data_IF_588525894865
#
_entry.id   IF_588525894865
#
_cell.length_a   1.000
_cell.length_b   1.000
_cell.length_c   1.000
_cell.angle_alpha   90.00
_cell.angle_beta   90.00
_cell.angle_gamma   90.00
#
_symmetry.space_group_name_H-M   'P 1'
#
loop_
_entity.id
_entity.type
_entity.pdbx_description
1 polymer ?
#
# COMPACT_ATOMS: atom_id res chain seq x y z
N UNK A 1 8.08 -7.31 14.03
CA UNK A 1 6.66 -7.39 13.84
C UNK A 1 6.13 -7.78 12.59
N UNK A 2 5.61 -6.59 12.27
CA UNK A 2 5.37 -6.43 10.67
C UNK A 2 6.08 -6.81 9.75
N UNK A 3 7.65 -6.01 9.48
CA UNK A 3 8.64 -5.54 8.36
C UNK A 3 8.86 -7.19 7.91
N UNK A 4 8.85 -7.38 7.04
CA UNK A 4 9.77 -8.76 6.32
C UNK A 4 8.55 -9.77 6.71
N UNK A 5 7.53 -10.05 7.76
CA UNK A 5 7.12 -11.45 8.51
C UNK A 5 5.83 -12.20 7.28
N UNK A 6 6.47 -13.30 7.10
CA UNK A 6 5.83 -13.78 5.77
C UNK A 6 4.48 -14.26 6.09
N UNK A 7 4.18 -14.23 7.65
CA UNK A 7 2.78 -14.36 7.79
C UNK A 7 1.83 -13.75 7.43
N UNK A 8 2.60 -12.32 6.94
CA UNK A 8 0.90 -11.29 6.16
C UNK A 8 1.39 -11.28 4.93
N UNK A 9 2.17 -11.89 4.18
CA UNK A 9 2.33 -12.19 2.83
C UNK A 9 0.80 -12.24 2.38
N UNK A 10 0.56 -12.19 1.28
CA UNK A 10 -0.66 -12.26 0.48
C UNK A 10 0.16 -13.42 -0.74
N UNK A 11 -1.33 -14.13 -0.93
CA UNK A 11 -1.02 -15.24 -2.42
C UNK A 11 -2.11 -15.80 -2.86
N UNK A 12 -1.55 -15.90 -4.36
CA UNK A 12 -2.59 -16.33 -5.48
C UNK A 12 -1.47 -17.54 -5.95
N UNK A 13 -2.80 -18.20 -6.73
CA UNK A 13 -2.44 -19.41 -7.27
C UNK A 13 -1.14 -19.76 -6.56
N UNK A 14 -1.01 -20.91 -5.59
CA UNK A 14 -0.04 -21.06 -4.40
C UNK A 14 1.44 -20.74 -4.64
N UNK A 15 1.58 -19.15 -5.04
CA UNK A 15 2.70 -18.26 -4.95
C UNK A 15 2.08 -17.37 -3.67
N UNK A 16 3.28 -17.09 -2.91
CA UNK A 16 3.64 -15.83 -1.96
C UNK A 16 4.32 -14.92 -2.73
N UNK A 17 3.82 -13.45 -1.81
CA UNK A 17 4.49 -12.27 -2.76
C UNK A 17 4.97 -11.26 -1.23
N UNK A 18 6.01 -10.74 -1.57
CA UNK A 18 6.89 -10.20 -0.92
C UNK A 18 5.53 -9.23 0.26
N UNK A 19 5.84 -9.63 1.68
CA UNK A 19 5.17 -9.27 2.94
C UNK A 19 5.65 -7.58 3.01
N UNK A 20 4.98 -6.82 3.82
CA UNK A 20 4.86 -5.70 4.29
C UNK A 20 6.39 -5.57 4.67
N UNK A 21 7.41 -4.37 3.69
CA UNK A 21 8.60 -3.96 3.88
C UNK A 21 8.42 -2.55 4.16
N UNK A 22 9.19 -2.35 5.11
CA UNK A 22 9.35 -1.34 5.51
C UNK A 22 9.91 -0.02 4.89
N UNK A 23 9.43 1.07 4.00
CA UNK A 23 9.88 2.15 3.40
C UNK A 23 10.75 3.00 4.48
N UNK A 24 10.07 3.72 5.22
CA UNK A 24 10.87 4.52 6.18
C UNK A 24 10.43 4.43 7.48
N UNK A 25 10.78 4.78 8.87
CA UNK A 25 10.76 4.87 9.92
C UNK A 25 11.42 6.34 10.42
N UNK A 26 10.40 7.55 10.97
CA UNK A 26 11.36 8.21 11.52
C UNK A 26 10.36 9.10 12.58
N UNK A 27 11.41 9.78 14.02
CA UNK A 27 10.82 10.57 14.68
C UNK A 27 10.09 11.61 13.67
N UNK A 28 8.71 12.38 14.73
CA UNK A 28 8.52 13.38 14.21
C UNK A 28 9.04 14.44 14.93
N UNK A 29 9.69 14.76 15.80
CA UNK A 29 10.32 15.68 16.44
C UNK A 29 11.06 17.13 15.42
N UNK A 30 10.75 18.43 15.52
CA UNK A 30 11.37 19.46 14.44
C UNK A 30 12.47 19.58 14.34
N UNK A 31 13.23 19.75 15.42
CA UNK A 31 14.45 20.50 16.45
C UNK A 31 14.78 18.83 17.34
N UNK A 32 16.13 19.16 17.79
CA UNK A 32 16.58 18.76 19.20
C UNK A 32 16.32 18.64 20.44
N UNK A 33 15.98 17.84 20.78
CA UNK A 33 15.62 17.58 22.06
C UNK A 33 16.09 16.60 23.23
N UNK A 34 16.65 17.18 24.22
CA UNK A 34 16.74 16.11 25.59
C UNK A 34 16.02 15.45 26.18
N UNK A 35 14.39 15.33 25.39
CA UNK A 35 13.54 14.96 26.27
C UNK A 35 13.24 13.73 25.09
N UNK A 36 12.36 13.01 26.10
CA UNK A 36 12.30 11.08 25.36
C UNK A 36 11.14 11.50 24.18
N UNK A 37 11.92 11.04 22.78
CA UNK A 37 10.91 10.87 21.58
C UNK A 37 9.44 10.46 22.01
N UNK A 38 8.13 10.88 21.75
CA UNK A 38 6.88 10.77 22.19
C UNK A 38 6.23 10.25 20.90
N UNK A 39 6.36 10.95 19.38
CA UNK A 39 5.31 10.49 18.53
C UNK A 39 7.05 9.99 17.05
N UNK A 40 5.94 8.72 16.60
CA UNK A 40 7.17 8.48 15.41
C UNK A 40 6.06 8.48 13.77
N UNK A 41 7.01 8.15 13.22
CA UNK A 41 5.75 7.73 11.80
C UNK A 41 6.63 6.56 10.91
N UNK A 42 5.60 5.53 10.55
CA UNK A 42 6.40 4.21 9.94
C UNK A 42 5.38 4.12 8.54
N UNK A 43 5.93 4.06 7.56
CA UNK A 43 5.27 3.28 6.21
C UNK A 43 5.84 2.14 5.88
N UNK A 44 5.08 1.38 4.74
CA UNK A 44 5.35 0.50 4.86
C UNK A 44 5.08 0.03 3.32
N UNK A 45 5.73 -0.41 2.19
CA UNK A 45 5.15 -1.20 1.17
C UNK A 45 4.51 -2.64 1.23
N UNK A 46 3.65 -2.52 0.26
CA UNK A 46 2.76 -4.18 0.63
C UNK A 46 2.16 -4.24 -1.01
N UNK A 47 2.65 -5.57 -1.32
CA UNK A 47 1.87 -6.15 -2.90
C UNK A 47 1.10 -6.86 -2.35
N UNK A 48 -0.11 -6.70 -2.29
CA UNK A 48 -0.91 -7.57 -2.64
C UNK A 48 -1.93 -8.04 -3.66
N UNK A 49 -2.68 -9.35 -3.72
CA UNK A 49 -2.80 -10.29 -5.12
C UNK A 49 -4.22 -10.49 -4.62
N UNK A 50 -4.41 -10.32 -3.36
CA UNK A 50 -6.27 -10.75 -3.27
C UNK A 50 -6.80 -10.10 -1.81
N UNK A 51 -5.80 -9.75 -1.02
CA UNK A 51 -6.28 -9.23 0.12
C UNK A 51 -6.76 -7.77 -0.39
N UNK A 52 -7.93 -7.44 0.43
CA UNK A 52 -8.50 -6.23 -0.36
C UNK A 52 -8.29 -5.36 1.03
N UNK A 53 -8.57 -3.72 0.93
CA UNK A 53 -8.40 -2.75 1.54
C UNK A 53 -9.13 -3.26 3.41
N UNK A 54 -10.23 -3.36 3.09
CA UNK A 54 -10.79 -3.09 4.87
C UNK A 54 -9.98 -4.93 5.62
N UNK A 55 -9.97 -5.93 5.01
CA UNK A 55 -8.79 -6.60 5.28
C UNK A 55 -7.33 -6.21 5.92
N UNK A 56 -6.46 -5.30 4.75
CA UNK A 56 -5.47 -5.19 5.56
C UNK A 56 -5.55 -3.72 6.45
N UNK A 57 -6.72 -3.05 6.48
CA UNK A 57 -6.97 -2.15 7.59
C UNK A 57 -7.42 -2.72 9.05
N UNK A 58 -7.97 -4.18 9.01
CA UNK A 58 -8.05 -4.73 9.94
C UNK A 58 -6.91 -5.48 10.74
N UNK A 59 -6.19 -5.89 9.83
CA UNK A 59 -4.73 -6.64 9.87
C UNK A 59 -3.97 -5.66 10.81
N UNK A 60 -3.53 -4.48 9.95
CA UNK A 60 -3.10 -3.25 10.99
C UNK A 60 -3.29 -2.71 12.20
N UNK A 61 -4.70 -3.22 12.23
CA UNK A 61 -4.87 -2.50 13.36
C UNK A 61 -4.67 -3.44 14.48
N UNK A 62 -4.95 -4.80 14.56
CA UNK A 62 -4.53 -6.23 15.02
C UNK A 62 -3.15 -6.28 15.61
N UNK A 63 -1.87 -5.61 14.37
CA UNK A 63 -0.90 -5.79 14.56
C UNK A 63 -0.71 -4.63 15.72
N UNK A 64 -0.88 -3.46 15.31
CA UNK A 64 -0.79 -2.07 16.07
C UNK A 64 -1.48 -2.41 17.54
N UNK A 65 -2.48 -3.06 17.48
CA UNK A 65 -2.50 -3.50 19.16
C UNK A 65 -2.05 -4.25 19.98
N UNK A 66 -1.41 -5.56 19.30
CA UNK A 66 -0.16 -6.85 20.00
C UNK A 66 0.74 -5.24 20.18
N UNK A 67 1.51 -4.52 18.82
CA UNK A 67 2.36 -4.43 19.02
C UNK A 67 2.79 -3.11 20.13
N UNK A 68 1.50 -2.38 20.82
CA UNK A 68 1.67 -1.69 21.84
C UNK A 68 1.24 -1.75 23.16
N UNK A 69 0.73 -2.82 22.65
CA UNK A 69 0.04 -4.08 24.26
C UNK A 69 1.70 -4.37 24.70
N UNK A 70 2.34 -5.44 23.73
CA UNK A 70 4.21 -5.67 24.12
C UNK A 70 4.76 -4.28 24.81
N UNK A 71 4.53 -3.39 24.10
CA UNK A 71 4.90 -2.02 24.41
C UNK A 71 5.17 -1.79 25.89
N UNK A 72 4.02 -1.40 26.32
CA UNK A 72 3.16 -1.06 27.47
C UNK A 72 3.88 -2.05 28.51
N UNK A 73 3.88 -3.81 28.54
CA UNK A 73 4.02 -4.88 29.20
C UNK A 73 5.51 -4.72 29.30
N UNK A 74 6.16 -4.38 28.58
CA UNK A 74 7.92 -4.22 28.43
C UNK A 74 8.07 -2.66 29.69
N UNK A 75 7.40 -2.00 29.12
CA UNK A 75 7.39 -0.49 30.14
C UNK A 75 7.25 -0.59 31.30
N UNK A 76 6.00 -1.74 31.35
CA UNK A 76 5.38 -2.18 33.34
C UNK A 76 6.66 -2.70 34.06
N UNK A 77 7.78 -3.66 33.30
CA UNK A 77 8.51 -4.30 33.67
C UNK A 77 9.62 -3.98 33.79
N UNK A 78 10.36 -2.83 33.17
CA UNK A 78 11.46 -2.04 32.91
C UNK A 78 10.95 -0.68 34.04
N UNK A 79 10.01 -0.57 34.53
CA UNK A 79 9.47 0.58 35.31
C UNK A 79 9.35 -0.51 36.51
N UNK A 80 9.29 -1.20 37.04
CA UNK A 80 9.13 -1.74 38.05
C UNK A 80 10.58 -2.13 38.48
N UNK A 81 11.28 -3.08 37.76
CA UNK A 81 12.74 -3.62 37.59
C UNK A 81 13.13 -2.19 38.35
N UNK A 82 13.39 -0.69 37.75
CA UNK A 82 14.27 0.22 37.98
C UNK A 82 13.86 0.88 39.10
N UNK A 83 12.33 0.50 39.62
CA UNK A 83 12.25 0.99 41.13
C UNK A 83 12.19 0.75 42.12
N UNK A 84 12.87 -1.14 42.11
CA UNK A 84 13.50 -1.53 42.82
C UNK A 84 15.28 -1.17 42.81
N UNK A 85 15.82 -0.98 41.83
CA UNK A 85 17.37 -0.32 42.10
C UNK A 85 17.79 1.01 42.41
N UNK A 86 16.37 1.62 42.63
CA UNK A 86 16.71 3.18 42.93
C UNK A 86 16.24 3.56 44.31
N UNK A 87 15.52 2.53 44.98
CA UNK A 87 15.02 2.35 46.28
C UNK A 87 13.60 3.28 46.60
N UNK A 88 13.07 3.21 45.31
CA UNK A 88 11.58 4.40 44.88
C UNK A 88 10.60 3.38 44.88
N UNK A 89 9.58 3.73 45.74
CA UNK A 89 8.11 3.13 45.54
C UNK A 89 7.58 4.12 44.45
N UNK A 90 7.90 3.15 43.34
CA UNK A 90 7.42 4.00 41.83
C UNK A 90 6.17 3.04 41.13
N UNK A 91 4.53 3.15 41.71
CA UNK A 91 4.20 2.41 40.77
C UNK A 91 4.16 2.49 38.79
N UNK A 92 4.55 2.02 38.69
CA UNK A 92 4.42 2.31 37.04
C UNK A 92 2.71 2.51 36.70
N UNK A 93 2.56 3.54 35.84
CA UNK A 93 1.20 4.17 35.30
C UNK A 93 0.29 2.82 34.37
N UNK A 94 -0.45 2.80 34.64
CA UNK A 94 -1.44 1.30 34.30
C UNK A 94 -1.52 2.50 32.66
N UNK A 95 -1.44 2.03 31.69
CA UNK A 95 -1.75 2.14 30.33
C UNK A 95 -2.80 1.21 29.14
N UNK A 96 -3.95 2.14 28.52
CA UNK A 96 -4.33 1.15 27.71
C UNK A 96 -4.05 1.48 26.31
N UNK A 97 -3.88 0.95 25.23
CA UNK A 97 -3.34 0.54 24.04
C UNK A 97 -4.74 0.93 23.27
N UNK A 98 -4.50 2.32 22.41
CA UNK A 98 -5.42 2.48 21.61
C UNK A 98 -5.28 2.82 20.25
N UNK A 99 -6.23 2.52 19.30
CA UNK A 99 -5.54 2.33 17.76
C UNK A 99 -6.87 2.47 17.39
N UNK A 100 -6.62 3.72 16.18
CA UNK A 100 -7.71 4.35 15.28
C UNK A 100 -7.61 3.87 14.18
N UNK A 101 -8.41 3.79 13.81
CA UNK A 101 -8.12 4.43 11.95
C UNK A 101 -7.97 5.86 11.65
N UNK A 102 -7.24 6.34 10.58
CA UNK A 102 -7.40 7.23 10.21
C UNK A 102 -9.17 8.02 9.68
N UNK A 103 -9.65 7.12 9.44
CA UNK A 103 -11.24 7.60 9.06
C UNK A 103 -11.87 7.67 10.71
N UNK A 104 -11.78 6.92 11.78
CA UNK A 104 -11.66 7.44 12.80
C UNK A 104 -11.68 8.46 13.89
N UNK A 105 -9.95 8.76 13.55
CA UNK A 105 -9.54 9.92 13.92
C UNK A 105 -10.24 11.25 12.98
N UNK A 106 -10.26 11.20 11.85
CA UNK A 106 -11.37 11.88 11.16
C UNK A 106 -12.57 12.30 11.02
N UNK A 107 -12.95 11.16 11.57
CA UNK A 107 -14.23 11.32 12.80
C UNK A 107 -14.51 11.58 13.62
N UNK A 108 -13.53 11.86 14.73
CA UNK A 108 -13.57 12.87 15.76
C UNK A 108 -13.48 14.17 15.66
N UNK A 109 -12.61 14.25 14.51
CA UNK A 109 -11.79 15.87 14.64
C UNK A 109 -13.25 16.58 13.67
N UNK A 110 -14.14 15.80 12.76
CA UNK A 110 -15.06 16.23 12.18
C UNK A 110 -15.87 16.82 13.42
N UNK A 111 -16.33 15.71 14.26
CA UNK A 111 -17.26 16.09 15.34
C UNK A 111 -17.14 17.35 16.02
N UNK A 112 -15.75 17.38 16.08
CA UNK A 112 -15.21 18.74 16.94
C UNK A 112 -15.17 20.21 16.25
N UNK A 113 -14.94 19.97 15.14
CA UNK A 113 -14.85 21.08 14.08
C UNK A 113 -16.29 21.81 13.39
N UNK A 114 -16.99 20.93 13.19
CA UNK A 114 -18.17 21.11 12.59
C UNK A 114 -17.64 21.27 11.13
N UNK A 115 -18.38 22.56 10.73
CA UNK A 115 -18.30 22.89 8.99
C UNK A 115 -16.96 23.76 9.25
N UNK A 116 -15.43 24.47 10.53
CA UNK A 116 -14.54 24.34 10.47
C UNK A 116 -13.73 23.14 10.04
N UNK A 117 -14.13 21.83 9.63
CA UNK A 117 -12.95 20.86 9.28
C UNK A 117 -12.89 20.65 7.93
N UNK A 118 -13.01 21.09 6.76
CA UNK A 118 -12.57 21.69 5.56
C UNK A 118 -11.36 22.58 5.17
N UNK A 119 -11.63 23.40 6.20
CA UNK A 119 -10.75 24.41 6.40
C UNK A 119 -9.36 24.09 7.15
N UNK A 120 -9.84 23.42 8.02
CA UNK A 120 -8.44 22.87 8.93
C UNK A 120 -7.87 21.78 7.84
N UNK A 121 -8.42 21.08 7.24
CA UNK A 121 -7.56 20.04 6.18
C UNK A 121 -6.43 21.21 5.18
N UNK A 122 -7.07 22.32 4.64
CA UNK A 122 -6.79 22.99 3.51
C UNK A 122 -5.37 23.87 4.67
N UNK A 123 -5.61 24.18 5.11
CA UNK A 123 -4.40 24.99 6.13
C UNK A 123 -3.11 24.05 6.52
N UNK A 124 -3.81 22.70 7.59
CA UNK A 124 -2.60 21.73 7.83
C UNK A 124 -1.74 21.47 6.77
N UNK A 125 -2.92 21.12 5.55
CA UNK A 125 -1.85 20.61 3.93
C UNK A 125 -0.84 21.30 3.35
N UNK A 126 -1.32 22.69 3.75
CA UNK A 126 -0.74 23.86 2.65
C UNK A 126 0.47 24.64 3.63
N UNK A 127 0.60 23.92 5.20
CA UNK A 127 1.53 24.52 5.84
C UNK A 127 2.75 23.99 5.38
N UNK A 128 2.74 22.55 5.36
CA UNK A 128 3.72 21.77 5.11
C UNK A 128 4.58 22.12 3.35
N UNK A 129 6.04 22.83 3.33
CA UNK A 129 6.59 23.27 2.27
C UNK A 129 6.57 22.46 1.12
N UNK A 130 6.21 23.93 0.30
CA UNK A 130 6.09 23.51 -1.13
C UNK A 130 7.14 22.88 -1.94
N UNK A 131 6.80 21.27 -2.67
CA UNK A 131 7.37 20.48 -3.05
C UNK A 131 7.84 19.10 -2.09
N UNK A 132 7.18 18.89 -1.09
CA UNK A 132 7.06 18.20 0.28
C UNK A 132 6.77 16.77 -0.37
N UNK A 133 7.29 15.72 0.31
CA UNK A 133 6.65 14.84 0.31
C UNK A 133 4.91 14.29 0.95
N UNK A 134 4.18 13.34 -0.07
CA UNK A 134 2.42 13.42 0.13
C UNK A 134 2.36 12.76 1.41
N UNK A 135 3.84 11.91 1.58
CA UNK A 135 3.80 11.12 3.06
C UNK A 135 3.94 11.93 4.28
N UNK A 136 4.66 12.78 3.82
CA UNK A 136 5.01 13.86 4.78
C UNK A 136 3.34 14.67 5.00
N UNK A 137 3.48 15.28 4.47
CA UNK A 137 1.87 15.50 4.30
C UNK A 137 0.83 15.12 5.47
N UNK A 138 0.75 13.87 4.86
CA UNK A 138 -0.06 12.83 5.50
C UNK A 138 0.26 12.59 6.86
N UNK A 139 1.53 12.99 7.15
CA UNK A 139 2.01 12.33 8.92
C UNK A 139 1.48 13.63 9.54
N UNK A 140 2.10 15.03 9.07
CA UNK A 140 1.72 16.19 9.52
C UNK A 140 0.48 16.74 9.74
N UNK A 141 -0.75 15.47 8.94
CA UNK A 141 -2.25 16.11 9.04
C UNK A 141 -2.49 14.97 10.41
N UNK A 142 -2.51 13.91 10.17
CA UNK A 142 -2.12 12.80 11.30
C UNK A 142 -1.98 13.22 12.31
N UNK A 143 -0.89 13.87 12.86
CA UNK A 143 -0.15 14.45 14.07
C UNK A 143 -1.65 15.73 14.35
N UNK A 144 -1.72 16.72 13.71
CA UNK A 144 -2.42 18.02 13.90
C UNK A 144 -3.95 17.25 14.39
N UNK A 145 -4.18 16.84 13.85
CA UNK A 145 -5.80 15.53 14.20
C UNK A 145 -5.55 15.24 15.42
N UNK A 146 -4.72 14.26 15.79
CA UNK A 146 -4.34 13.86 17.03
C UNK A 146 -4.50 14.75 18.22
N UNK A 147 -3.31 16.15 17.88
CA UNK A 147 -3.91 17.25 18.80
C UNK A 147 -5.07 17.82 19.14
N UNK A 148 -5.44 18.35 17.76
CA UNK A 148 -6.60 18.58 18.16
C UNK A 148 -7.84 17.89 18.89
N UNK A 149 -7.86 16.27 18.61
CA UNK A 149 -8.59 15.28 19.28
C UNK A 149 -8.22 15.37 20.76
N UNK A 150 -7.28 15.65 21.07
CA UNK A 150 -6.79 15.18 22.75
C UNK A 150 -6.82 14.00 22.94
N UNK A 151 -6.39 13.01 22.22
CA UNK A 151 -6.47 11.56 22.16
C UNK A 151 -5.30 11.36 23.23
N UNK A 152 -5.69 10.82 24.41
CA UNK A 152 -4.77 10.08 25.16
C UNK A 152 -4.25 9.12 24.51
N UNK A 153 -2.50 8.96 25.06
CA UNK A 153 -1.64 7.76 24.79
C UNK A 153 -1.28 6.90 25.85
N UNK A 154 -0.59 5.63 25.54
CA UNK A 154 0.04 5.56 24.28
C UNK A 154 -0.77 5.09 23.08
N UNK A 155 -0.85 5.70 21.98
CA UNK A 155 -1.80 5.49 20.69
C UNK A 155 -0.96 5.14 19.57
N UNK A 156 -1.72 4.59 18.54
CA UNK A 156 -1.36 4.15 17.27
C UNK A 156 -2.62 4.71 16.32
N UNK A 157 -1.57 5.08 15.35
CA UNK A 157 -3.27 5.66 14.04
C UNK A 157 -2.70 4.87 12.75
N UNK A 158 -3.90 4.19 12.42
CA UNK A 158 -3.45 3.17 11.41
C UNK A 158 -4.11 3.61 9.95
N UNK A 159 -3.90 3.49 8.37
CA UNK A 159 -4.46 4.09 7.64
C UNK A 159 -3.15 3.43 6.19
N UNK A 160 -3.75 4.36 5.18
CA UNK A 160 -2.76 3.96 3.72
C UNK A 160 -2.54 5.71 3.18
N UNK A 161 -1.34 5.34 2.43
CA UNK A 161 -1.02 6.20 2.09
C UNK A 161 -0.78 6.29 0.67
N UNK A 162 -0.82 7.53 -0.60
CA UNK A 162 -0.33 7.28 -1.68
C UNK A 162 1.46 6.90 -2.05
N UNK A 163 1.25 6.68 -3.34
CA UNK A 163 0.02 6.26 -4.54
C UNK A 163 -0.59 4.31 -4.48
N UNK A 164 -1.99 4.29 -4.31
CA UNK A 164 -2.63 2.92 -4.26
C UNK A 164 -2.37 2.38 -6.11
N UNK A 165 -2.15 1.19 -6.72
CA UNK A 165 -2.22 0.23 -7.38
C UNK A 165 -2.81 -0.47 -6.99
N UNK A 166 -4.44 -0.51 -7.17
CA UNK A 166 -5.34 -1.74 -7.06
C UNK A 166 -4.72 -2.88 -8.06
N UNK A 167 -4.55 -4.17 -6.86
CA UNK A 167 -3.94 -5.61 -7.93
C UNK A 167 -5.06 -5.62 -8.92
N UNK A 168 -4.58 -6.26 -9.97
CA UNK A 168 -5.19 -6.57 -10.73
C UNK A 168 -4.75 -8.02 -11.54
N UNK A 169 -5.72 -9.26 -11.69
CA UNK A 169 -4.89 -10.50 -12.18
C UNK A 169 -6.32 -10.65 -13.26
N UNK A 170 -5.94 -11.29 -14.13
CA UNK A 170 -7.25 -11.88 -14.63
C UNK A 170 -7.41 -13.40 -14.04
N UNK A 171 -8.48 -13.48 -14.01
CA UNK A 171 -8.92 -15.06 -13.01
C UNK A 171 -9.75 -16.24 -13.52
N UNK A 172 -10.08 -15.69 -15.18
CA UNK A 172 -10.52 -17.01 -15.60
C UNK A 172 -11.83 -16.22 -15.89
N UNK A 173 -12.67 -15.34 -15.10
CA UNK A 173 -13.85 -14.97 -14.68
C UNK A 173 -14.50 -15.00 -15.70
N UNK A 174 -14.34 -13.85 -16.68
CA UNK A 174 -15.29 -13.61 -18.35
C UNK A 174 -14.06 -13.69 -19.42
N UNK A 175 -15.43 -13.63 -20.52
CA UNK A 175 -15.26 -13.92 -21.75
C UNK A 175 -13.34 -13.35 -21.85
N UNK A 176 -13.16 -12.24 -21.58
CA UNK A 176 -12.22 -11.49 -22.45
C UNK A 176 -11.10 -11.90 -21.60
N UNK A 177 -11.15 -11.93 -20.29
CA UNK A 177 -9.42 -12.89 -19.39
C UNK A 177 -9.26 -14.74 -20.37
N UNK A 178 -10.02 -14.80 -20.71
CA UNK A 178 -10.00 -16.04 -21.03
C UNK A 178 -9.73 -15.99 -22.47
N UNK A 179 -9.78 -15.04 -23.20
CA UNK A 179 -9.20 -14.57 -24.31
C UNK A 179 -7.64 -14.23 -24.46
N UNK A 180 -7.34 -13.38 -23.18
CA UNK A 180 -6.06 -12.75 -22.65
C UNK A 180 -5.50 -13.97 -22.16
N UNK A 181 -5.88 -15.01 -21.76
CA UNK A 181 -5.09 -16.51 -21.67
C UNK A 181 -4.38 -17.12 -22.34
N UNK A 182 -5.94 -17.47 -23.47
CA UNK A 182 -5.29 -17.88 -24.70
C UNK A 182 -4.74 -17.60 -25.61
N UNK A 183 -4.61 -15.67 -25.66
CA UNK A 183 -3.35 -15.34 -26.44
C UNK A 183 -1.96 -15.10 -25.49
N UNK A 184 -1.84 -15.60 -24.14
CA UNK A 184 -0.61 -15.51 -24.01
C UNK A 184 0.29 -16.64 -24.13
N UNK A 185 -0.99 -17.91 -24.17
CA UNK A 185 -0.30 -19.38 -24.72
C UNK A 185 -0.49 -19.79 -25.60
N UNK A 186 -0.61 -18.83 -26.83
CA UNK A 186 -0.37 -19.02 -28.20
C UNK A 186 0.80 -18.07 -28.33
N UNK A 187 1.00 -17.11 -27.72
CA UNK A 187 2.17 -15.96 -27.57
C UNK A 187 3.46 -16.52 -27.27
N UNK A 188 3.43 -17.62 -26.66
CA UNK A 188 4.80 -18.42 -25.95
C UNK A 188 4.88 -19.73 -26.34
N UNK A 189 3.96 -20.04 -27.45
CA UNK A 189 4.22 -20.70 -28.55
C UNK A 189 5.23 -20.27 -29.85
N UNK A 190 4.57 -19.25 -30.15
CA UNK A 190 5.15 -18.49 -31.01
C UNK A 190 6.46 -18.08 -30.92
N UNK A 191 6.36 -17.67 -29.48
CA UNK A 191 8.44 -17.71 -29.35
C UNK A 191 9.26 -18.43 -29.39
N UNK A 192 8.90 -19.55 -28.96
CA UNK A 192 9.24 -20.63 -28.64
C UNK A 192 9.56 -21.03 -30.06
N UNK A 193 8.40 -21.49 -31.09
CA UNK A 193 8.97 -22.39 -32.33
C UNK A 193 9.52 -21.90 -33.24
N UNK A 194 9.40 -19.77 -33.61
CA UNK A 194 9.59 -19.15 -34.32
C UNK A 194 11.03 -18.62 -33.76
N UNK A 195 11.66 -17.99 -32.50
CA UNK A 195 12.40 -17.49 -32.02
C UNK A 195 13.21 -18.25 -31.07
N UNK A 196 12.80 -19.33 -30.86
CA UNK A 196 13.50 -20.12 -29.63
C UNK A 196 13.37 -20.04 -28.59
N UNK A 197 12.34 -18.45 -28.06
CA UNK A 197 12.14 -17.91 -26.88
C UNK A 197 11.33 -18.98 -25.93
N UNK A 198 11.94 -18.61 -25.19
CA UNK A 198 11.08 -19.17 -23.36
C UNK A 198 10.37 -18.27 -23.07
N UNK A 199 9.00 -18.30 -23.39
CA UNK A 199 8.06 -17.04 -22.04
C UNK A 199 6.99 -17.90 -21.22
N UNK A 200 7.20 -17.01 -20.07
CA UNK A 200 6.69 -17.83 -18.44
C UNK A 200 5.73 -16.70 -18.49
N UNK A 201 4.05 -17.89 -18.28
CA UNK A 201 2.55 -16.46 -18.41
C UNK A 201 2.89 -16.76 -16.84
N UNK A 202 3.11 -15.46 -16.63
CA UNK A 202 2.96 -14.99 -14.88
C UNK A 202 1.53 -14.02 -14.66
N UNK A 203 0.75 -14.88 -13.93
CA UNK A 203 -0.66 -14.55 -13.24
C UNK A 203 -0.69 -13.06 -12.94
N UNK A 204 0.13 -12.83 -12.06
CA UNK A 204 0.38 -11.64 -11.64
C UNK A 204 2.05 -10.87 -11.80
N UNK A 205 1.71 -9.47 -12.34
CA UNK A 205 3.17 -8.84 -12.14
C UNK A 205 3.31 -8.03 -10.92
N UNK A 206 4.64 -8.33 -10.27
CA UNK A 206 5.45 -7.79 -8.98
C UNK A 206 5.83 -6.39 -9.06
N UNK A 207 5.22 -5.52 -10.46
CA UNK A 207 5.97 -4.86 -10.11
C UNK A 207 4.78 -3.57 -10.38
N UNK A 208 5.34 -2.25 -10.43
CA UNK A 208 4.06 -1.00 -10.85
C UNK A 208 3.64 -1.00 -12.00
N UNK A 209 2.53 -1.28 -12.17
CA UNK A 209 2.10 -1.01 -13.53
C UNK A 209 0.78 -0.33 -14.04
N UNK A 210 0.09 0.74 -14.69
CA UNK A 210 -0.54 1.07 -15.11
C UNK A 210 -2.15 0.05 -15.05
N UNK A 211 -1.82 -1.32 -15.81
CA UNK A 211 -2.65 -2.35 -15.58
C UNK A 211 -3.58 -2.60 -14.83
N UNK A 212 -2.82 -1.90 -13.33
CA UNK A 212 -3.69 -1.90 -12.17
C UNK A 212 -5.11 -0.65 -12.23
N UNK A 213 -5.02 -0.14 -13.27
CA UNK A 213 -6.13 0.90 -13.38
C UNK A 213 -6.70 0.52 -14.45
N UNK A 214 -6.71 -0.70 -15.15
CA UNK A 214 -8.06 -1.39 -16.15
C UNK A 214 -9.16 -2.05 -15.06
N UNK A 215 -9.13 -2.24 -14.51
CA UNK A 215 -10.09 -2.21 -13.43
C UNK A 215 -9.66 -2.81 -11.64
N UNK A 216 -10.84 -2.99 -10.88
CA UNK A 216 -10.98 -3.40 -9.56
C UNK A 216 -11.09 -5.05 -9.61
N UNK A 217 -10.50 -6.10 -8.19
CA UNK A 217 -10.69 -7.09 -7.94
C UNK A 217 -11.85 -7.18 -6.83
N UNK A 218 -12.12 -6.14 -6.09
CA UNK A 218 -12.76 -5.79 -5.02
C UNK A 218 -14.15 -4.58 -5.70
N UNK A 219 -15.20 -4.12 -4.69
CA UNK A 219 -16.31 -3.60 -4.94
C UNK A 219 -15.86 -2.07 -4.44
N UNK A 220 -17.18 -1.23 -4.57
CA UNK A 220 -16.77 0.43 -4.31
C UNK A 220 -16.86 0.42 -2.71
N UNK A 221 -17.20 -0.52 -2.34
CA UNK A 221 -17.10 -0.40 -0.67
C UNK A 221 -15.56 -0.13 -0.28
N UNK A 222 -15.08 -1.23 -0.87
CA UNK A 222 -13.33 -1.62 -0.19
C UNK A 222 -12.75 -0.34 -0.63
N UNK A 223 -12.88 0.28 -2.03
CA UNK A 223 -13.14 1.63 -2.58
C UNK A 223 -12.84 2.83 -1.32
N UNK A 224 -14.20 2.92 -0.96
CA UNK A 224 -14.25 3.88 -0.03
C UNK A 224 -13.64 4.00 1.19
N UNK A 225 -13.65 2.62 1.69
CA UNK A 225 -12.30 2.03 3.09
C UNK A 225 -10.97 2.81 3.03
N UNK A 226 -10.48 2.61 1.90
CA UNK A 226 -9.36 2.77 1.32
C UNK A 226 -9.25 4.44 1.39
N UNK A 227 -10.26 5.31 1.02
CA UNK A 227 -10.73 6.70 0.53
C UNK A 227 -10.42 7.02 2.05
N UNK A 228 -11.56 6.54 2.81
CA UNK A 228 -12.08 7.42 4.59
C UNK A 228 -10.70 7.38 5.50
N UNK A 229 -9.90 6.37 4.79
CA UNK A 229 -8.30 5.62 5.69
C UNK A 229 -7.09 6.36 5.29
N UNK A 230 -7.43 7.20 4.02
CA UNK A 230 -5.76 7.91 3.23
C UNK A 230 -5.82 9.12 3.74
N UNK A 231 -5.03 9.47 4.71
CA UNK A 231 -4.79 11.34 4.94
C UNK A 231 -4.55 11.96 3.75
N UNK A 232 -5.44 12.89 2.82
CA UNK A 232 -4.92 13.60 2.26
C UNK A 232 -6.16 13.02 0.96
N UNK A 233 -7.10 11.51 1.23
CA UNK A 233 -7.39 11.56 0.16
C UNK A 233 -8.85 13.02 -0.90
N UNK A 234 -9.26 13.10 -1.96
CA UNK A 234 -9.44 14.01 -2.59
C UNK A 234 -8.27 14.71 -3.26
N UNK A 235 -6.97 15.02 -2.09
CA UNK A 235 -5.99 16.01 -2.17
C UNK A 235 -4.48 15.90 -1.59
N UNK A 236 -3.94 15.67 -2.69
CA UNK A 236 -3.45 15.94 -3.92
C UNK A 236 -3.74 14.65 -4.34
N UNK A 237 -4.04 13.51 -4.08
CA UNK A 237 -4.08 12.14 -4.81
C UNK A 237 -5.81 11.83 -4.73
N UNK A 238 -6.11 11.49 -5.84
CA UNK A 238 -8.17 10.84 -6.17
C UNK A 238 -7.44 9.76 -6.93
N UNK A 239 -8.35 9.03 -7.05
CA UNK A 239 -9.06 7.80 -7.87
C UNK A 239 -10.67 7.97 -8.09
N UNK A 240 -10.58 8.17 -9.60
CA UNK A 240 -12.61 8.03 -9.81
C UNK A 240 -12.79 6.70 -9.56
N UNK A 241 -13.09 6.45 -8.22
CA UNK A 241 -13.65 5.13 -7.39
C UNK A 241 -14.69 4.44 -8.44
N UNK A 242 -15.64 5.17 -8.78
CA UNK A 242 -17.07 4.42 -9.36
C UNK A 242 -16.67 4.08 -10.55
N UNK A 243 -16.09 5.05 -11.41
CA UNK A 243 -15.39 4.19 -12.82
C UNK A 243 -14.63 2.98 -12.80
N UNK A 244 -13.39 2.96 -11.59
CA UNK A 244 -12.45 2.24 -11.72
C UNK A 244 -13.44 0.74 -11.11
N UNK A 245 -14.29 0.82 -10.41
CA UNK A 245 -15.19 -0.55 -9.68
C UNK A 245 -16.14 -1.05 -10.77
N UNK A 246 -16.49 0.10 -12.21
CA UNK A 246 -17.28 -0.45 -13.09
C UNK A 246 -16.59 -1.16 -14.22
N UNK A 247 -15.13 -1.19 -14.25
CA UNK A 247 -13.92 -1.20 -15.08
C UNK A 247 -13.61 -2.42 -14.95
N UNK A 248 -14.03 -3.76 -15.96
CA UNK A 248 -13.42 -4.81 -15.93
C UNK A 248 -12.51 -5.48 -17.26
N UNK A 249 -11.26 -4.79 -17.85
CA UNK A 249 -11.12 -4.65 -18.76
C UNK A 249 -9.66 -6.14 -18.53
N UNK A 250 -9.70 -6.90 -19.41
CA UNK A 250 -8.62 -7.96 -19.64
C UNK A 250 -7.63 -7.78 -19.51
N UNK A 251 -6.36 -7.87 -19.12
CA UNK A 251 -4.91 -6.98 -19.11
C UNK A 251 -4.00 -8.66 -19.52
N UNK A 252 -2.74 -7.72 -20.81
CA UNK A 252 -1.96 -8.73 -21.02
C UNK A 252 -0.91 -7.99 -20.83
N UNK A 253 0.50 -7.83 -20.01
CA UNK A 253 1.21 -7.24 -20.11
C UNK A 253 2.63 -8.40 -20.73
N UNK A 254 2.78 -7.66 -21.73
CA UNK A 254 3.76 -8.40 -22.52
C UNK A 254 5.08 -6.52 -22.90
N UNK A 255 5.96 -7.37 -22.60
CA UNK A 255 7.27 -6.30 -23.03
C UNK A 255 8.57 -6.82 -22.89
N UNK A 256 9.73 -5.96 -23.13
CA UNK A 256 10.95 -6.55 -23.34
C UNK A 256 11.54 -7.00 -22.28
N UNK A 257 12.28 -7.90 -22.36
CA UNK A 257 13.60 -8.32 -21.43
C UNK A 257 14.27 -7.23 -20.99
N UNK A 258 14.42 -7.01 -19.72
CA UNK A 258 15.10 -6.13 -18.96
C UNK A 258 15.55 -6.71 -17.63
N UNK A 259 16.65 -6.10 -17.01
CA UNK A 259 17.48 -6.36 -15.74
C UNK A 259 17.76 -4.86 -15.29
N UNK A 260 17.52 -4.68 -13.71
CA UNK A 260 17.96 -3.50 -13.49
C UNK A 260 17.36 -2.46 -13.05
N UNK A 261 16.19 -2.47 -13.62
CA UNK A 261 15.14 -1.10 -13.88
C UNK A 261 15.26 -0.17 -12.42
N UNK A 262 15.40 0.99 -12.84
CA UNK A 262 15.52 2.36 -11.86
C UNK A 262 16.78 1.99 -11.13
N UNK A 263 17.62 1.40 -11.60
CA UNK A 263 19.02 1.27 -11.05
C UNK A 263 20.21 1.61 -12.34
N UNK A 264 21.43 2.01 -11.35
CA UNK A 264 22.40 2.38 -12.71
C UNK A 264 23.00 1.20 -13.44
N UNK A 265 22.30 0.50 -13.28
CA UNK A 265 22.88 -0.85 -14.30
C UNK A 265 21.72 -1.46 -14.76
N UNK A 266 20.79 -0.71 -14.92
CA UNK A 266 19.50 -0.66 -15.78
C UNK A 266 19.94 -1.02 -17.11
N UNK A 267 19.53 -2.09 -17.85
CA UNK A 267 19.86 -2.67 -19.10
C UNK A 267 18.42 -3.58 -19.87
N UNK A 268 18.99 -3.81 -21.46
CA UNK A 268 18.02 -4.53 -21.79
C UNK A 268 18.57 -5.41 -23.03
N UNK A 269 17.88 -6.96 -22.93
CA UNK A 269 18.58 -8.00 -24.26
C UNK A 269 17.77 -7.01 -25.55
N UNK A 270 19.11 -6.46 -25.96
CA UNK A 270 18.68 -6.00 -27.43
C UNK A 270 18.37 -6.77 -28.48
N UNK A 271 18.89 -7.86 -29.05
CA UNK A 271 18.66 -9.26 -29.95
C UNK A 271 16.65 -9.40 -29.43
N UNK A 272 16.62 -9.45 -28.33
CA UNK A 272 14.96 -10.00 -28.10
C UNK A 272 13.95 -8.63 -28.31
N UNK A 273 14.81 -7.43 -27.65
CA UNK A 273 14.05 -6.56 -28.17
C UNK A 273 13.59 -5.50 -29.18
N UNK A 274 14.57 -6.33 -30.24
CA UNK A 274 14.57 -5.23 -31.92
C UNK A 274 14.12 -6.46 -32.39
N UNK A 275 14.72 -7.71 -32.31
CA UNK A 275 14.63 -8.83 -33.48
C UNK A 275 12.58 -9.82 -33.00
N UNK A 276 12.49 -9.90 -31.97
CA UNK A 276 11.75 -10.72 -31.08
C UNK A 276 10.52 -10.37 -30.81
N UNK A 277 10.48 -9.24 -29.93
CA UNK A 277 9.58 -8.27 -28.98
C UNK A 277 8.69 -7.96 -30.49
N UNK A 278 9.12 -7.02 -31.09
CA UNK A 278 8.27 -6.11 -31.92
C UNK A 278 7.38 -7.83 -32.70
N UNK A 279 7.67 -8.62 -33.60
CA UNK A 279 7.22 -9.63 -33.76
C UNK A 279 6.47 -10.36 -33.19
N UNK A 280 6.39 -10.66 -31.77
CA UNK A 280 5.19 -10.99 -30.93
C UNK A 280 4.53 -10.26 -30.53
N UNK A 281 4.60 -8.78 -30.35
CA UNK A 281 3.29 -8.03 -29.92
C UNK A 281 2.73 -7.68 -31.19
N UNK A 282 3.51 -7.87 -32.95
CA UNK A 282 2.33 -7.93 -33.71
C UNK A 282 1.61 -9.19 -33.58
N UNK A 283 2.26 -10.57 -33.78
CA UNK A 283 1.07 -11.08 -33.51
C UNK A 283 -0.15 -11.32 -32.32
N UNK A 284 0.84 -11.04 -30.90
CA UNK A 284 -0.53 -10.28 -29.82
C UNK A 284 -1.74 -9.73 -30.48
N UNK A 285 -1.52 -8.27 -30.58
CA UNK A 285 -2.24 -7.47 -31.29
C UNK A 285 -3.32 -8.43 -32.27
N UNK A 286 -2.55 -8.92 -33.25
CA UNK A 286 -3.39 -9.26 -34.32
C UNK A 286 -4.61 -10.71 -33.98
N UNK A 287 -3.67 -11.38 -32.85
CA UNK A 287 -4.80 -12.51 -32.25
C UNK A 287 -5.71 -11.39 -31.48
N UNK A 288 -5.45 -10.61 -30.82
CA UNK A 288 -6.71 -9.97 -29.82
C UNK A 288 -7.94 -9.24 -31.14
N UNK A 289 -7.07 -8.84 -32.36
CA UNK A 289 -8.14 -8.38 -33.62
C UNK A 289 -9.01 -9.36 -33.82
N UNK A 290 -8.77 -11.03 -34.31
CA UNK A 290 -8.91 -11.91 -34.64
C UNK A 290 -10.27 -12.43 -33.06
N UNK A 291 -10.04 -12.56 -32.21
CA UNK A 291 -11.04 -13.12 -30.88
C UNK A 291 -12.13 -12.56 -30.87
N UNK A 292 -12.33 -10.68 -30.61
CA UNK A 292 -13.12 -9.75 -31.00
C UNK A 292 -13.80 -8.96 -32.30
N UNK A 293 -13.51 -9.94 -33.42
CA UNK A 293 -14.67 -9.85 -34.90
C UNK A 293 -15.97 -10.69 -34.33
#
# INVERSE_FOLDING_TARGET
MLDGNPEYADSLFGKAYPPFACMRQMDLRREYSATIMTRAFAFYSYLTATKLPAQILSELRKIAEEALRRSIDQYTANASAFAGKCGFAVSPRKWNPTVLSFGELSGKARKILGDGFDGFLEETLADVLEGSDERVRAAALVEAMVDLCAIPGPMAVVGFLPPWYPHRANLGSNRGEKIMDKIASEAAIEAKERFGETLEIRPFFEGVSDLSYCGFQGDSREMDVFAENMPGWGRPYRLPKEVLAELDIPILNLGALGMDAHKNTERIHLPYAMDVYPELLRFVVRRIAEEYR
#
